data_IF_905894915072
#
_entry.id   IF_905894915072
#
_cell.length_a   1.000
_cell.length_b   1.000
_cell.length_c   1.000
_cell.angle_alpha   90.00
_cell.angle_beta   90.00
_cell.angle_gamma   90.00
#
_symmetry.space_group_name_H-M   'P 1'
#
loop_
_entity.id
_entity.type
_entity.pdbx_description
1 polymer ?
#
# COMPACT_ATOMS: atom_id res chain seq x y z
N UNK A 1 66.88 -11.39 -20.67
CA UNK A 1 67.00 -10.16 -20.80
C UNK A 1 66.02 -9.88 -22.13
N UNK A 2 64.91 -9.03 -22.04
CA UNK A 2 64.39 -8.36 -22.80
C UNK A 2 63.22 -7.42 -22.50
N UNK A 3 63.66 -6.02 -23.32
CA UNK A 3 62.68 -5.04 -23.31
C UNK A 3 63.96 -4.17 -24.16
N UNK A 4 62.87 -3.42 -25.29
CA UNK A 4 61.72 -2.77 -25.72
C UNK A 4 60.93 -2.82 -26.71
N UNK A 5 59.74 -2.30 -27.16
CA UNK A 5 59.76 -1.11 -26.98
C UNK A 5 57.87 -0.71 -27.20
N UNK A 6 57.49 0.41 -26.56
CA UNK A 6 56.29 1.20 -26.25
C UNK A 6 56.26 2.03 -27.92
N UNK A 7 55.56 3.08 -28.45
CA UNK A 7 54.10 3.25 -28.05
C UNK A 7 53.06 3.22 -29.37
N UNK A 8 51.73 3.02 -29.23
CA UNK A 8 51.07 3.52 -29.94
C UNK A 8 49.38 4.12 -29.47
N UNK A 9 49.14 5.47 -29.59
CA UNK A 9 48.46 6.34 -29.30
C UNK A 9 46.94 6.21 -29.94
N UNK A 10 46.22 5.79 -29.60
CA UNK A 10 44.61 5.64 -30.29
C UNK A 10 43.52 6.09 -29.15
N UNK A 11 43.87 7.78 -29.17
CA UNK A 11 42.56 8.19 -28.81
C UNK A 11 40.98 7.88 -28.96
N UNK A 12 40.93 7.36 -27.65
CA UNK A 12 39.36 7.49 -26.64
C UNK A 12 39.24 8.72 -27.09
N UNK A 13 38.25 8.62 -28.34
CA UNK A 13 37.11 9.97 -28.29
C UNK A 13 35.71 9.85 -27.25
N UNK A 14 36.23 10.53 -26.48
CA UNK A 14 34.98 10.97 -25.43
C UNK A 14 34.40 11.71 -25.82
N UNK A 15 32.86 11.27 -25.77
CA UNK A 15 31.87 12.00 -26.13
C UNK A 15 31.44 12.64 -25.08
N UNK A 16 31.26 14.27 -25.20
CA UNK A 16 30.51 14.68 -24.12
C UNK A 16 28.92 14.30 -24.10
N UNK A 17 29.13 13.72 -22.89
CA UNK A 17 27.41 13.51 -22.40
C UNK A 17 26.41 14.79 -22.26
N UNK A 18 26.22 15.34 -23.03
CA UNK A 18 24.92 16.23 -22.96
C UNK A 18 23.91 16.05 -21.90
N UNK A 19 23.52 16.76 -21.07
CA UNK A 19 22.26 16.42 -20.70
C UNK A 19 20.82 16.26 -21.45
N UNK A 20 20.44 15.24 -21.08
CA UNK A 20 19.09 14.77 -21.52
C UNK A 20 17.91 15.45 -21.70
N UNK A 21 17.43 16.15 -22.49
CA UNK A 21 16.15 16.78 -22.01
C UNK A 21 14.95 16.45 -21.63
N UNK A 22 14.46 16.46 -20.38
CA UNK A 22 13.24 16.02 -19.99
C UNK A 22 12.19 15.99 -20.16
N UNK A 23 11.32 14.82 -20.34
CA UNK A 23 10.15 14.53 -20.83
C UNK A 23 9.00 15.36 -20.64
N UNK A 24 8.70 16.19 -21.51
CA UNK A 24 7.14 16.74 -21.24
C UNK A 24 6.04 15.96 -20.90
N UNK A 25 4.83 15.84 -20.72
CA UNK A 25 3.71 15.51 -20.87
C UNK A 25 2.78 15.26 -21.84
N UNK A 26 2.50 13.82 -22.70
CA UNK A 26 2.06 14.19 -23.73
C UNK A 26 0.49 14.91 -23.42
N UNK A 27 -0.31 15.68 -24.64
CA UNK A 27 -1.65 15.66 -24.61
C UNK A 27 -2.54 14.40 -24.18
N UNK A 28 -3.58 14.07 -23.41
CA UNK A 28 -4.49 13.07 -23.44
C UNK A 28 -5.26 12.72 -25.04
N UNK A 29 -5.10 11.76 -25.37
CA UNK A 29 -6.09 11.06 -26.07
C UNK A 29 -7.32 11.64 -26.00
N UNK A 30 -8.28 12.00 -26.96
CA UNK A 30 -9.33 12.32 -26.43
C UNK A 30 -10.37 10.71 -26.63
N UNK A 31 -11.32 10.57 -25.74
CA UNK A 31 -12.47 9.97 -25.33
C UNK A 31 -13.27 9.85 -26.97
N UNK A 32 -13.58 8.73 -27.96
CA UNK A 32 -14.30 8.83 -28.83
C UNK A 32 -15.66 7.89 -28.10
N UNK A 33 -16.78 8.57 -28.48
CA UNK A 33 -17.92 8.00 -27.61
C UNK A 33 -18.14 6.64 -28.74
N UNK A 34 -18.62 5.21 -28.04
CA UNK A 34 -18.88 4.65 -28.83
C UNK A 34 -20.61 4.42 -28.77
N UNK A 35 -20.92 5.11 -29.87
CA UNK A 35 -22.80 4.77 -29.89
C UNK A 35 -22.98 3.05 -29.79
N UNK A 36 -24.13 3.13 -29.44
CA UNK A 36 -25.08 2.26 -29.58
C UNK A 36 -25.16 1.18 -31.19
N UNK A 37 -25.00 -0.30 -31.31
CA UNK A 37 -26.00 -0.97 -31.79
C UNK A 37 -26.29 -2.02 -30.97
N UNK A 38 -27.75 -2.27 -31.02
CA UNK A 38 -28.51 -3.91 -30.32
C UNK A 38 -28.46 -4.83 -31.65
N UNK A 39 -28.28 -5.69 -31.39
CA UNK A 39 -28.22 -7.13 -32.10
C UNK A 39 -30.21 -7.36 -31.90
N UNK A 40 -30.80 -8.07 -32.62
CA UNK A 40 -31.95 -8.23 -33.31
C UNK A 40 -31.82 -9.88 -32.73
N UNK A 41 -33.16 -10.34 -32.34
CA UNK A 41 -33.12 -12.10 -32.28
C UNK A 41 -34.14 -12.26 -33.36
N UNK A 42 -33.59 -13.77 -33.53
CA UNK A 42 -34.26 -14.75 -34.25
C UNK A 42 -34.08 -15.03 -35.84
N UNK A 43 -34.06 -16.03 -36.63
CA UNK A 43 -34.72 -17.24 -36.32
C UNK A 43 -34.08 -18.34 -37.37
N UNK A 44 -34.34 -20.02 -36.32
CA UNK A 44 -33.91 -20.85 -37.46
C UNK A 44 -33.84 -21.80 -38.67
N UNK A 45 -33.34 -23.08 -39.22
CA UNK A 45 -33.34 -24.00 -39.48
C UNK A 45 -32.85 -24.80 -39.60
N UNK A 46 -32.77 -26.41 -39.41
CA UNK A 46 -31.99 -27.68 -39.50
C UNK A 46 -31.98 -28.44 -41.31
N UNK A 47 -31.60 -29.71 -41.35
CA UNK A 47 -30.55 -30.45 -40.70
C UNK A 47 -29.92 -31.15 -41.89
N UNK A 48 -28.87 -31.78 -42.23
CA UNK A 48 -28.64 -32.85 -43.05
C UNK A 48 -27.23 -33.13 -43.45
N UNK A 49 -26.81 -34.47 -42.64
CA UNK A 49 -25.39 -34.98 -42.86
C UNK A 49 -25.02 -36.37 -43.01
N UNK A 50 -24.16 -36.78 -43.35
CA UNK A 50 -24.95 -38.56 -43.43
C UNK A 50 -23.92 -38.96 -42.83
N UNK A 51 -24.15 -40.07 -42.15
CA UNK A 51 -23.84 -41.59 -41.52
C UNK A 51 -22.09 -41.96 -42.73
N UNK A 52 -20.78 -42.70 -42.32
CA UNK A 52 -20.97 -43.53 -41.26
C UNK A 52 -19.25 -44.15 -40.73
N UNK A 53 -18.64 -43.51 -39.82
CA UNK A 53 -17.56 -44.85 -39.55
C UNK A 53 -17.21 -45.14 -38.45
N UNK A 54 -17.97 -45.68 -37.68
CA UNK A 54 -17.60 -47.02 -36.71
C UNK A 54 -15.97 -47.01 -35.74
N UNK A 55 -16.20 -46.49 -34.65
CA UNK A 55 -15.31 -47.36 -33.80
C UNK A 55 -16.20 -47.33 -32.32
N UNK A 56 -16.41 -48.96 -32.17
CA UNK A 56 -17.01 -49.25 -31.09
C UNK A 56 -16.15 -49.44 -29.63
N UNK A 57 -16.22 -48.67 -28.35
CA UNK A 57 -15.91 -49.49 -27.32
C UNK A 57 -16.68 -48.80 -26.35
N UNK A 58 -17.11 -49.94 -24.92
CA UNK A 58 -18.05 -49.27 -24.20
C UNK A 58 -17.79 -48.97 -23.25
N UNK A 59 -18.76 -47.60 -22.49
CA UNK A 59 -18.54 -46.96 -21.56
C UNK A 59 -19.37 -47.74 -20.88
N UNK A 60 -18.22 -48.73 -19.16
CA UNK A 60 -19.55 -48.97 -18.43
C UNK A 60 -20.21 -47.83 -17.32
N UNK A 61 -20.94 -47.94 -17.16
CA UNK A 61 -22.29 -47.43 -16.46
C UNK A 61 -21.79 -48.09 -15.05
N UNK A 62 -21.46 -47.02 -13.83
CA UNK A 62 -21.40 -47.35 -12.29
C UNK A 62 -22.32 -46.59 -12.00
N UNK A 63 -23.19 -47.44 -11.01
CA UNK A 63 -24.63 -47.13 -10.55
C UNK A 63 -23.58 -46.58 -9.32
N UNK A 64 -24.50 -45.20 -8.61
CA UNK A 64 -24.22 -45.26 -7.46
C UNK A 64 -25.55 -45.33 -6.46
N UNK A 65 -25.27 -45.83 -5.13
CA UNK A 65 -26.44 -46.57 -4.46
C UNK A 65 -26.33 -45.54 -3.14
N UNK A 66 -27.87 -45.29 -3.01
CA UNK A 66 -28.26 -44.44 -2.47
C UNK A 66 -27.74 -45.07 -0.65
N UNK A 67 -27.82 -44.23 -0.40
CA UNK A 67 -27.69 -44.70 1.21
C UNK A 67 -28.64 -43.89 2.39
N UNK A 68 -29.17 -44.65 2.95
CA UNK A 68 -30.27 -44.16 3.88
C UNK A 68 -29.78 -43.22 5.51
N UNK A 69 -29.96 -42.04 5.67
CA UNK A 69 -30.12 -41.39 6.71
C UNK A 69 -31.06 -41.84 7.87
N UNK A 70 -30.71 -42.67 8.50
CA UNK A 70 -31.81 -42.95 9.59
C UNK A 70 -31.22 -42.88 11.22
N UNK A 71 -32.07 -41.41 11.28
CA UNK A 71 -32.11 -40.89 12.91
C UNK A 71 -31.35 -40.86 14.21
N UNK A 72 -31.69 -39.29 14.61
CA UNK A 72 -31.38 -39.34 15.80
C UNK A 72 -30.01 -38.74 16.59
N UNK A 73 -29.39 -37.07 16.83
CA UNK A 73 -30.01 -37.23 17.85
C UNK A 73 -29.90 -35.26 18.53
N UNK A 74 -30.74 -35.02 19.02
CA UNK A 74 -30.87 -33.64 19.34
C UNK A 74 -29.33 -33.61 20.44
N UNK A 75 -28.53 -32.42 20.41
CA UNK A 75 -28.00 -31.80 21.46
C UNK A 75 -27.78 -30.56 20.70
N UNK A 76 -28.45 -29.78 22.46
CA UNK A 76 -28.41 -28.04 22.21
C UNK A 76 -27.28 -28.13 23.05
N UNK A 77 -26.39 -27.36 22.39
CA UNK A 77 -25.28 -26.33 23.20
C UNK A 77 -25.01 -24.96 22.83
N UNK A 78 -25.75 -24.01 23.18
CA UNK A 78 -25.62 -22.54 22.43
C UNK A 78 -23.94 -22.42 23.23
N UNK A 79 -23.05 -21.86 22.28
CA UNK A 79 -22.23 -20.78 22.47
C UNK A 79 -21.55 -20.15 21.35
N UNK A 80 -22.57 -18.65 21.31
CA UNK A 80 -22.48 -17.48 20.33
C UNK A 80 -20.96 -17.46 20.88
N UNK A 81 -19.71 -17.24 19.75
CA UNK A 81 -18.65 -16.67 20.08
C UNK A 81 -18.86 -15.45 19.26
N UNK A 82 -19.77 -14.74 19.96
CA UNK A 82 -19.09 -13.05 19.51
C UNK A 82 -17.46 -12.99 19.56
N UNK A 83 -17.18 -12.87 18.34
CA UNK A 83 -16.37 -12.03 18.32
C UNK A 83 -16.80 -10.59 18.59
N UNK A 84 -16.79 -9.70 19.76
CA UNK A 84 -16.91 -8.56 19.74
C UNK A 84 -15.68 -7.98 19.17
N UNK A 85 -15.93 -7.17 18.09
CA UNK A 85 -15.37 -6.56 17.35
C UNK A 85 -14.86 -5.54 18.45
N UNK A 86 -13.68 -5.22 19.20
CA UNK A 86 -13.60 -4.53 20.21
C UNK A 86 -13.75 -2.86 19.67
N UNK A 87 -15.27 -2.39 19.97
CA UNK A 87 -15.28 -0.77 19.97
C UNK A 87 -14.19 -0.16 20.44
N UNK A 88 -12.79 0.20 20.22
CA UNK A 88 -12.27 1.30 20.44
C UNK A 88 -12.85 2.25 19.92
N UNK A 89 -13.37 3.00 20.68
CA UNK A 89 -14.04 4.31 20.66
C UNK A 89 -12.48 5.11 20.64
N UNK A 90 -11.99 5.39 19.19
CA UNK A 90 -11.11 6.07 18.35
C UNK A 90 -11.63 7.89 18.70
N UNK A 91 -11.92 8.07 19.95
CA UNK A 91 -12.38 9.47 20.40
C UNK A 91 -10.78 10.08 19.97
N UNK A 92 -10.31 10.98 19.17
CA UNK A 92 -9.72 11.99 19.36
C UNK A 92 -8.90 12.66 20.36
N UNK A 93 -8.09 11.98 21.32
CA UNK A 93 -7.59 12.41 22.20
C UNK A 93 -8.14 11.76 23.42
N UNK A 94 -8.45 10.46 23.17
CA UNK A 94 -8.90 9.58 24.35
C UNK A 94 -7.35 9.09 24.76
N UNK A 95 -6.52 9.12 23.73
CA UNK A 95 -5.28 8.98 24.24
C UNK A 95 -4.58 9.86 25.38
N UNK A 96 -5.24 10.83 25.20
CA UNK A 96 -4.29 11.96 26.42
C UNK A 96 -5.25 11.37 27.82
N UNK A 97 -6.25 11.10 27.90
CA UNK A 97 -6.71 10.91 29.35
C UNK A 97 -6.45 9.27 29.45
N UNK A 98 -5.92 8.12 28.73
CA UNK A 98 -4.87 7.57 29.20
C UNK A 98 -3.74 7.69 29.80
N UNK A 99 -3.14 8.22 29.13
CA UNK A 99 -1.37 8.66 29.16
C UNK A 99 -1.60 9.55 30.60
N UNK A 100 -2.21 10.05 30.77
CA UNK A 100 -2.19 11.01 32.19
C UNK A 100 -2.69 10.60 33.55
N UNK A 101 -4.27 9.50 33.02
CA UNK A 101 -5.04 8.80 34.27
C UNK A 101 -4.50 7.31 34.62
N UNK A 102 -4.41 6.99 33.35
CA UNK A 102 -4.10 5.29 32.66
C UNK A 102 -2.70 4.49 33.16
N UNK A 103 -1.89 5.39 33.49
CA UNK A 103 -0.18 5.04 34.10
C UNK A 103 0.63 5.25 32.11
N UNK A 104 1.66 5.85 32.52
CA UNK A 104 2.44 5.66 31.35
C UNK A 104 3.13 4.91 31.13
N UNK A 105 3.03 3.69 31.16
CA UNK A 105 4.26 2.56 30.32
C UNK A 105 3.09 2.08 29.42
N UNK A 106 2.17 2.07 29.05
CA UNK A 106 1.27 1.61 27.87
C UNK A 106 1.27 2.64 26.46
N UNK A 107 2.02 4.30 26.85
CA UNK A 107 1.47 5.35 26.02
C UNK A 107 2.54 5.59 25.36
N UNK A 108 3.16 5.67 24.16
CA UNK A 108 4.44 6.09 23.79
C UNK A 108 4.50 7.53 23.95
N UNK A 109 5.18 8.59 24.42
CA UNK A 109 5.63 9.94 24.38
C UNK A 109 6.08 10.71 23.01
N UNK A 110 5.00 11.84 22.70
CA UNK A 110 5.43 12.22 21.43
C UNK A 110 6.71 13.28 21.01
N UNK A 111 7.66 13.22 21.99
CA UNK A 111 8.93 13.75 21.91
C UNK A 111 9.87 13.03 21.83
N UNK A 112 9.71 11.65 22.36
CA UNK A 112 10.77 10.47 21.70
C UNK A 112 10.32 9.94 20.60
N UNK A 113 12.10 9.61 19.99
CA UNK A 113 11.77 8.99 18.95
C UNK A 113 11.22 7.41 18.96
N UNK A 114 11.22 6.92 17.97
CA UNK A 114 11.19 5.52 18.17
C UNK A 114 11.14 4.61 18.93
N UNK A 115 11.00 3.79 20.00
CA UNK A 115 11.99 2.84 20.99
C UNK A 115 12.20 1.57 20.39
N UNK A 116 10.99 1.30 19.50
CA UNK A 116 11.16 0.06 18.67
C UNK A 116 12.00 -0.05 17.65
N UNK A 117 12.85 -0.96 17.06
CA UNK A 117 13.21 -1.51 15.94
C UNK A 117 12.67 -1.02 14.80
N UNK A 118 12.65 -0.13 13.61
CA UNK A 118 11.84 -0.50 12.39
C UNK A 118 11.19 -1.87 11.49
N UNK A 119 12.26 -2.63 11.93
CA UNK A 119 12.88 -3.92 11.34
C UNK A 119 11.27 -4.61 11.75
N UNK A 120 11.14 -4.63 13.08
CA UNK A 120 10.42 -5.66 14.21
C UNK A 120 8.81 -5.60 13.38
N UNK A 121 8.56 -6.96 13.45
CA UNK A 121 7.38 -7.66 12.86
C UNK A 121 7.17 -6.83 11.44
N UNK A 122 7.91 -6.62 10.45
CA UNK A 122 7.72 -6.47 9.42
C UNK A 122 8.76 -7.20 8.03
N UNK A 123 8.69 -8.01 7.55
CA UNK A 123 9.68 -8.36 6.96
C UNK A 123 10.00 -8.64 5.29
N UNK A 124 9.57 -7.01 5.03
CA UNK A 124 9.88 -6.31 3.94
C UNK A 124 9.34 -5.40 3.36
N UNK A 125 10.02 -4.13 4.68
CA UNK A 125 9.41 -2.51 4.86
C UNK A 125 10.82 -2.09 4.02
N UNK A 126 10.02 -1.50 2.94
CA UNK A 126 10.51 -0.38 1.92
C UNK A 126 10.66 1.04 2.33
N UNK A 127 12.08 1.58 2.18
CA UNK A 127 12.06 3.21 2.46
C UNK A 127 11.21 3.51 1.72
N UNK A 128 11.08 5.06 2.22
CA UNK A 128 10.30 6.38 1.83
C UNK A 128 11.52 6.87 0.51
N UNK A 129 10.76 6.79 -1.00
CA UNK A 129 11.63 7.89 -1.45
C UNK A 129 11.43 9.30 -2.15
N UNK A 130 12.27 9.77 -1.99
CA UNK A 130 12.15 11.08 -1.58
C UNK A 130 12.19 11.40 -3.68
N UNK A 131 11.15 12.29 -4.23
CA UNK A 131 10.70 12.06 -5.81
C UNK A 131 11.47 13.60 -6.24
N UNK A 132 11.35 14.43 -5.36
CA UNK A 132 12.01 16.04 -5.82
C UNK A 132 13.80 15.97 -5.32
N UNK A 133 14.93 15.78 -6.21
CA UNK A 133 16.23 16.48 -6.06
C UNK A 133 16.35 17.92 -4.98
N UNK A 134 16.78 17.70 -3.86
CA UNK A 134 17.53 18.59 -3.09
C UNK A 134 17.29 20.21 -3.69
N UNK A 135 18.56 19.92 -4.70
CA UNK A 135 18.91 21.63 -5.60
C UNK A 135 17.57 22.25 -5.70
N UNK A 136 16.35 21.86 -6.58
CA UNK A 136 15.43 21.92 -7.55
C UNK A 136 14.57 22.38 -6.28
N UNK A 137 14.27 21.87 -5.38
CA UNK A 137 13.62 22.37 -3.85
C UNK A 137 14.41 23.90 -3.09
N UNK A 138 15.58 24.06 -3.58
CA UNK A 138 16.44 25.04 -2.99
C UNK A 138 16.31 26.73 -3.98
N UNK A 139 15.98 25.87 -5.71
CA UNK A 139 15.63 26.56 -6.81
C UNK A 139 14.89 27.89 -6.44
N UNK A 140 14.01 26.19 -6.01
CA UNK A 140 12.07 26.74 -5.59
C UNK A 140 11.96 28.05 -4.25
N UNK A 141 13.15 28.04 -3.67
CA UNK A 141 13.05 28.44 -2.46
C UNK A 141 11.82 28.32 -1.57
N UNK A 142 11.96 27.00 -1.50
CA UNK A 142 10.68 26.24 -0.49
C UNK A 142 11.54 26.26 0.67
N UNK A 143 10.79 26.55 2.01
CA UNK A 143 11.16 26.85 3.43
C UNK A 143 11.41 25.17 3.95
N UNK A 144 12.40 25.09 4.71
CA UNK A 144 12.37 24.17 5.53
C UNK A 144 11.28 23.05 5.98
N UNK A 145 10.28 24.01 6.85
CA UNK A 145 9.36 23.13 7.58
C UNK A 145 8.29 22.18 6.21
N UNK A 146 8.82 22.59 4.87
CA UNK A 146 7.78 21.90 3.48
C UNK A 146 8.73 21.58 2.79
N UNK A 147 9.71 20.76 3.50
CA UNK A 147 10.70 20.21 2.70
C UNK A 147 10.44 18.56 2.62
N UNK A 148 8.99 18.69 2.79
CA UNK A 148 8.93 16.78 2.68
C UNK A 148 8.68 16.11 1.78
N UNK A 149 8.42 14.77 1.76
CA UNK A 149 8.75 14.05 0.40
C UNK A 149 7.28 13.94 -0.61
N UNK A 150 6.47 15.18 0.06
CA UNK A 150 5.75 15.41 -0.61
C UNK A 150 5.68 16.97 -2.00
N UNK A 151 6.83 17.24 -0.85
CA UNK A 151 7.22 18.77 -1.82
C UNK A 151 7.32 19.12 -3.48
N UNK A 152 7.38 17.84 -4.47
CA UNK A 152 7.39 17.98 -5.65
C UNK A 152 6.20 18.48 -5.94
N UNK A 153 5.00 18.40 -5.65
CA UNK A 153 3.68 18.84 -5.96
C UNK A 153 3.36 19.94 -5.60
N UNK A 154 4.23 20.73 -4.40
CA UNK A 154 4.53 22.10 -4.22
C UNK A 154 5.27 22.51 -4.87
N UNK A 155 5.91 22.42 -6.04
CA UNK A 155 6.68 22.92 -6.96
C UNK A 155 6.14 22.95 -7.77
N UNK A 156 5.02 21.67 -8.37
CA UNK A 156 4.17 22.30 -9.95
C UNK A 156 3.14 22.90 -9.29
N UNK A 157 2.69 23.05 -7.64
CA UNK A 157 1.85 23.98 -7.98
C UNK A 157 2.25 25.60 -7.76
N UNK A 158 3.45 25.79 -7.14
CA UNK A 158 4.10 26.95 -7.29
C UNK A 158 4.40 27.57 -9.09
N UNK A 159 4.64 26.98 -9.85
CA UNK A 159 4.96 26.81 -11.08
C UNK A 159 3.75 27.12 -11.77
N UNK A 160 2.36 26.36 -11.55
CA UNK A 160 0.86 26.52 -11.81
C UNK A 160 0.70 28.22 -11.54
N UNK A 161 0.99 28.64 -10.20
CA UNK A 161 0.55 29.81 -9.93
C UNK A 161 0.65 30.62 -10.51
N UNK A 162 2.04 31.12 -11.26
CA UNK A 162 3.17 31.52 -11.64
C UNK A 162 2.40 31.52 -13.19
N UNK A 163 1.81 30.69 -13.61
CA UNK A 163 1.77 30.57 -14.87
C UNK A 163 -0.18 31.30 -15.55
N UNK A 164 -1.00 30.66 -14.55
CA UNK A 164 -2.22 31.25 -14.51
C UNK A 164 -2.46 32.20 -13.63
N UNK A 165 -2.13 33.28 -13.39
CA UNK A 165 -2.17 34.74 -13.02
C UNK A 165 -2.69 35.01 -14.13
N UNK A 166 -4.39 35.49 -14.13
CA UNK A 166 -4.69 36.07 -12.84
C UNK A 166 -6.02 35.38 -12.33
N UNK A 167 -6.16 33.85 -12.56
CA UNK A 167 -7.01 33.40 -12.39
C UNK A 167 -6.36 31.87 -11.10
N UNK A 168 -6.44 32.25 -9.98
CA UNK A 168 -6.29 31.19 -9.31
C UNK A 168 -6.92 30.30 -8.92
N UNK A 169 -8.02 30.22 -8.98
CA UNK A 169 -9.01 28.79 -9.21
C UNK A 169 -8.61 27.63 -9.91
N UNK A 170 -7.97 27.93 -11.44
CA UNK A 170 -7.52 26.88 -12.26
C UNK A 170 -6.51 25.88 -11.74
N UNK A 171 -5.74 26.13 -10.81
CA UNK A 171 -4.91 24.79 -10.11
C UNK A 171 -5.28 24.35 -8.89
N UNK A 172 -6.73 24.33 -8.86
CA UNK A 172 -7.26 23.06 -7.89
C UNK A 172 -7.17 21.81 -7.96
N UNK A 173 -6.82 21.07 -8.78
CA UNK A 173 -6.26 19.79 -9.00
C UNK A 173 -4.78 19.31 -8.35
N UNK A 174 -3.83 20.69 -9.28
CA UNK A 174 -3.20 20.49 -7.86
C UNK A 174 -2.44 21.05 -6.58
N UNK A 175 -3.76 21.31 -6.42
CA UNK A 175 -3.75 21.88 -4.71
C UNK A 175 -4.06 20.72 -4.17
N UNK A 176 -5.29 19.97 -4.31
CA UNK A 176 -6.05 18.82 -3.78
C UNK A 176 -4.92 17.10 -3.63
N UNK A 177 -4.33 17.18 -5.20
CA UNK A 177 -3.04 16.24 -4.83
C UNK A 177 -1.89 16.35 -4.04
N UNK A 178 -1.76 17.71 -3.57
CA UNK A 178 -0.92 17.95 -2.58
C UNK A 178 -1.54 17.92 -1.55
N UNK A 179 -2.47 18.15 -0.71
CA UNK A 179 -3.22 18.25 0.31
C UNK A 179 -3.49 16.42 0.34
N UNK A 180 -3.84 15.88 -0.83
CA UNK A 180 -3.85 14.23 -0.65
C UNK A 180 -2.57 13.77 -0.22
N UNK A 181 -1.36 13.79 -0.58
CA UNK A 181 -0.07 13.54 -0.30
C UNK A 181 0.13 13.96 1.21
N UNK A 182 -0.30 14.92 1.61
CA UNK A 182 0.08 15.40 2.89
C UNK A 182 -0.76 14.45 4.10
N UNK A 183 -2.30 14.36 3.19
CA UNK A 183 -2.93 13.32 4.54
C UNK A 183 -2.48 12.14 4.30
N UNK A 184 -1.86 11.56 3.53
CA UNK A 184 -1.23 10.12 3.71
C UNK A 184 0.02 10.07 3.85
N UNK A 185 1.19 11.35 3.80
CA UNK A 185 1.88 11.36 5.19
C UNK A 185 1.91 11.26 6.65
N UNK A 186 0.25 12.00 7.12
CA UNK A 186 -0.27 12.42 7.93
C UNK A 186 -0.45 10.71 8.31
N UNK A 187 -1.57 9.95 7.45
CA UNK A 187 -1.84 8.93 8.19
C UNK A 187 -0.55 7.90 8.49
N UNK A 188 0.11 7.80 7.55
CA UNK A 188 1.54 7.16 8.08
C UNK A 188 2.11 7.53 9.38
N UNK A 189 2.17 8.43 10.00
CA UNK A 189 2.34 9.13 11.29
C UNK A 189 1.63 8.45 12.08
N UNK A 190 -0.02 8.58 12.03
CA UNK A 190 -0.48 7.78 12.92
C UNK A 190 -0.50 6.52 13.22
N UNK A 191 0.02 5.56 12.27
CA UNK A 191 0.37 4.35 11.86
C UNK A 191 1.35 4.13 12.77
N UNK A 192 2.40 4.80 12.91
CA UNK A 192 3.83 4.79 13.57
C UNK A 192 3.29 4.73 14.88
N UNK A 193 2.69 5.82 15.60
CA UNK A 193 2.19 6.18 17.12
C UNK A 193 1.41 4.87 17.41
N UNK A 194 0.76 4.40 16.62
CA UNK A 194 -0.47 2.98 17.01
C UNK A 194 0.58 2.09 16.72
N UNK A 195 1.45 1.79 15.89
CA UNK A 195 2.79 0.46 16.45
C UNK A 195 3.33 0.92 17.62
N UNK A 196 4.14 2.23 17.74
CA UNK A 196 4.70 1.92 19.38
C UNK A 196 3.61 1.35 20.29
N UNK A 197 2.75 1.93 20.49
CA UNK A 197 1.43 1.49 21.29
C UNK A 197 1.43 0.48 21.87
N UNK A 198 1.32 -0.84 20.99
CA UNK A 198 0.83 -1.77 20.55
C UNK A 198 1.72 -2.68 20.83
N UNK A 199 2.93 -2.21 20.41
CA UNK A 199 4.41 -2.49 20.91
C UNK A 199 4.77 -2.58 22.41
N UNK A 200 4.29 -1.44 23.50
CA UNK A 200 4.42 -1.48 24.51
C UNK A 200 3.13 -2.03 25.28
N UNK A 201 2.09 -2.06 24.48
CA UNK A 201 1.08 -3.22 25.70
C UNK A 201 1.35 -4.58 25.29
N UNK A 202 1.88 -4.83 24.28
CA UNK A 202 2.56 -6.21 23.93
C UNK A 202 3.99 -6.42 24.88
N UNK A 203 4.20 -5.42 25.18
CA UNK A 203 5.80 -5.31 25.83
C UNK A 203 5.66 -6.28 27.24
N UNK A 204 4.51 -5.11 28.01
CA UNK A 204 3.94 -4.88 29.42
C UNK A 204 2.92 -6.18 29.42
N UNK A 205 2.61 -6.59 28.73
CA UNK A 205 1.54 -8.20 28.74
C UNK A 205 2.63 -9.04 28.61
N UNK A 206 4.01 -9.27 28.29
CA UNK A 206 5.00 -10.16 28.02
C UNK A 206 5.83 -10.11 29.80
N UNK A 207 6.01 -8.92 30.22
CA UNK A 207 6.33 -8.91 31.89
C UNK A 207 5.64 -9.47 32.57
N UNK A 208 4.29 -9.07 32.48
CA UNK A 208 3.29 -9.45 33.60
C UNK A 208 3.36 -11.19 33.73
N UNK A 209 3.75 -11.61 32.30
CA UNK A 209 3.52 -13.18 32.40
C UNK A 209 4.79 -14.05 32.91
N UNK A 210 6.23 -13.13 32.55
CA UNK A 210 7.40 -13.59 33.22
C UNK A 210 7.06 -13.61 34.23
N UNK A 211 6.79 -12.28 35.16
CA UNK A 211 6.67 -11.99 36.27
C UNK A 211 5.58 -13.26 37.26
N UNK A 212 4.41 -13.61 36.48
CA UNK A 212 3.38 -14.54 37.18
C UNK A 212 3.54 -15.87 37.41
N UNK A 213 4.93 -16.00 35.90
CA UNK A 213 5.74 -17.67 35.96
C UNK A 213 6.66 -17.55 37.15
N UNK A 214 7.61 -16.31 37.50
CA UNK A 214 8.63 -16.60 38.25
C UNK A 214 8.16 -16.72 39.62
N UNK A 215 6.97 -15.80 40.06
CA UNK A 215 5.91 -16.11 41.61
C UNK A 215 5.76 -17.37 41.31
N UNK A 216 5.16 -17.99 40.20
CA UNK A 216 4.76 -19.45 40.47
C UNK A 216 5.82 -20.55 40.67
N UNK A 217 7.25 -20.08 40.40
CA UNK A 217 8.78 -21.30 40.67
C UNK A 217 9.26 -20.90 41.61
N UNK A 218 8.88 -19.42 42.32
CA UNK A 218 9.08 -19.21 43.96
C UNK A 218 8.30 -19.49 44.99
N UNK A 219 7.09 -19.93 44.27
CA UNK A 219 6.22 -20.53 45.55
C UNK A 219 5.92 -21.64 45.77
#
# INVERSE_FOLDING_TARGET
MVRPCSPASSLIWLAPIGPAPFPQPRPSRRVQPLHFLFPRVLPSQGPGGRHFRSRCFPFRAVAVAAVSVSRRRSFPFPFSRSRSPVPVPVAMGAHLARRYFGGADTEPDPLQTPTFPPELGLPQRRPRTMVAPPEVLAAARIPLQQRDFCAHLLVLLQRCQRGAFPEPWSCSDLKHRGERCEHEDYVMRMKEFERERRLLQRQKRRRLREEAAAAAEHA
#
